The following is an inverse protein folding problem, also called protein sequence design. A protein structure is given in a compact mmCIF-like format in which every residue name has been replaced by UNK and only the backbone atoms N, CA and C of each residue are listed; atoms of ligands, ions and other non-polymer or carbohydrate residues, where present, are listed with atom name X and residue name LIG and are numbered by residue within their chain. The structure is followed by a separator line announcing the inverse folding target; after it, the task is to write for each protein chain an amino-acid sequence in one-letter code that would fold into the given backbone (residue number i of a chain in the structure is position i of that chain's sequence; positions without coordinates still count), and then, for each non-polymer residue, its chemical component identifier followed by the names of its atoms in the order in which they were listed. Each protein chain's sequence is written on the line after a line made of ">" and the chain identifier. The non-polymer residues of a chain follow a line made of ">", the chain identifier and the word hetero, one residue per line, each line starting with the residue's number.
data_IF_231968358091
#
_entry.id   IF_231968358091
#
_cell.length_a   1.000
_cell.length_b   1.000
_cell.length_c   1.000
_cell.angle_alpha   90.00
_cell.angle_beta   90.00
_cell.angle_gamma   90.00
#
_symmetry.space_group_name_H-M   'P 1'
#
loop_
_entity.id
_entity.type
_entity.pdbx_description
1 polymer ?
#
# COMPACT_ATOMS: atom_id res chain seq x y z
N UNK A 1 -15.75 24.95 4.20
CA UNK A 1 -14.80 24.22 3.59
C UNK A 1 -14.66 24.41 1.95
N UNK A 2 -14.04 25.49 1.78
CA UNK A 2 -14.05 26.46 0.67
C UNK A 2 -12.47 27.08 0.07
N UNK A 3 -11.20 26.84 0.85
CA UNK A 3 -10.27 27.21 0.24
C UNK A 3 -9.32 26.62 -0.62
N UNK A 4 -9.41 24.99 -0.39
CA UNK A 4 -8.24 24.45 -1.19
C UNK A 4 -8.32 23.83 -2.70
N UNK A 5 -9.49 23.67 -3.42
CA UNK A 5 -9.49 23.59 -4.42
C UNK A 5 -9.63 25.13 -5.39
N UNK A 6 -10.42 26.22 -4.85
CA UNK A 6 -9.70 27.92 -5.52
C UNK A 6 -8.20 28.06 -5.03
N UNK A 7 -7.64 27.58 -4.48
CA UNK A 7 -5.85 27.99 -4.83
C UNK A 7 -5.57 27.37 -5.39
N UNK A 8 -5.67 25.77 -5.93
CA UNK A 8 -5.33 24.71 -6.83
C UNK A 8 -6.01 25.09 -8.26
N UNK A 9 -6.80 25.52 -8.53
CA UNK A 9 -6.62 25.97 -10.13
C UNK A 9 -6.74 27.39 -10.13
N UNK A 10 -5.98 27.97 -9.28
CA UNK A 10 -5.56 29.59 -9.78
C UNK A 10 -4.48 29.52 -10.17
N UNK A 11 -3.21 28.40 -9.17
CA UNK A 11 -2.42 28.40 -8.99
C UNK A 11 -1.82 27.21 -10.63
N UNK A 12 -2.90 26.69 -10.75
CA UNK A 12 -2.26 26.21 -12.32
C UNK A 12 -2.78 26.74 -13.71
N UNK A 13 -3.41 28.05 -13.57
CA UNK A 13 -3.95 28.37 -14.71
C UNK A 13 -2.43 29.55 -14.91
N UNK A 14 -1.87 30.18 -13.70
CA UNK A 14 -0.59 31.32 -13.67
C UNK A 14 0.60 29.84 -14.26
N UNK A 15 0.15 28.89 -14.10
CA UNK A 15 1.54 28.04 -14.31
C UNK A 15 1.67 27.78 -16.02
N UNK A 16 0.71 27.28 -16.61
CA UNK A 16 -0.15 27.37 -18.12
C UNK A 16 0.52 28.03 -18.87
N UNK A 17 0.62 29.22 -18.63
CA UNK A 17 0.94 30.35 -19.59
C UNK A 17 2.10 30.82 -19.80
N UNK A 18 3.22 30.23 -18.98
CA UNK A 18 4.97 30.79 -19.72
C UNK A 18 5.74 29.49 -19.39
N UNK A 19 5.09 28.59 -19.51
CA UNK A 19 6.18 27.30 -19.96
C UNK A 19 5.95 26.65 -21.34
N UNK A 20 7.01 27.27 -22.45
CA UNK A 20 7.17 27.17 -23.82
C UNK A 20 7.50 25.84 -23.68
N UNK A 21 6.95 24.75 -24.98
CA UNK A 21 7.68 23.68 -25.43
C UNK A 21 8.67 23.00 -25.35
N UNK A 22 9.81 23.54 -25.31
CA UNK A 22 10.90 23.51 -25.08
C UNK A 22 11.17 23.11 -23.62
N UNK A 23 11.17 23.95 -22.93
CA UNK A 23 11.59 23.60 -21.15
C UNK A 23 10.62 22.43 -20.87
N UNK A 24 9.82 21.93 -21.25
CA UNK A 24 8.81 20.85 -20.89
C UNK A 24 9.76 19.24 -21.46
N UNK A 25 10.45 19.49 -22.32
CA UNK A 25 11.21 18.55 -22.81
C UNK A 25 12.30 18.60 -22.72
N UNK A 26 13.13 19.38 -22.32
CA UNK A 26 14.53 19.20 -21.16
C UNK A 26 14.28 19.32 -19.66
N UNK A 27 12.92 19.06 -19.18
CA UNK A 27 12.27 19.26 -17.55
C UNK A 27 12.46 17.22 -17.62
N UNK A 28 11.53 16.95 -18.86
CA UNK A 28 11.49 15.62 -18.78
C UNK A 28 12.35 14.44 -19.37
N UNK A 29 13.19 15.08 -19.70
CA UNK A 29 14.73 14.43 -20.49
C UNK A 29 15.43 14.81 -19.01
N UNK A 30 15.70 15.41 -18.24
CA UNK A 30 16.68 15.64 -16.96
C UNK A 30 15.81 14.32 -15.74
N UNK A 31 14.64 14.41 -16.00
CA UNK A 31 14.01 13.65 -15.21
C UNK A 31 14.51 12.07 -15.09
N UNK A 32 14.54 11.61 -16.83
CA UNK A 32 14.36 10.28 -17.21
C UNK A 32 15.87 10.26 -16.58
N UNK A 33 16.61 10.76 -16.77
CA UNK A 33 18.13 10.79 -16.42
C UNK A 33 18.17 10.56 -15.06
N UNK A 34 17.68 11.31 -14.17
CA UNK A 34 17.83 11.05 -12.72
C UNK A 34 16.96 9.40 -12.46
N UNK A 35 16.40 9.43 -13.07
CA UNK A 35 15.40 7.83 -12.60
C UNK A 35 16.36 6.62 -13.20
N UNK A 36 16.92 6.90 -14.16
CA UNK A 36 18.14 5.81 -14.73
C UNK A 36 19.60 5.95 -14.17
N UNK A 37 19.67 6.79 -13.42
CA UNK A 37 20.98 7.33 -12.32
C UNK A 37 20.01 6.40 -10.81
N UNK A 38 19.48 6.75 -10.36
CA UNK A 38 18.65 5.94 -9.60
C UNK A 38 18.43 4.65 -9.23
N UNK A 39 18.27 4.04 -10.55
CA UNK A 39 17.66 2.84 -10.91
C UNK A 39 19.17 1.83 -11.12
N UNK A 40 20.20 2.83 -11.75
CA UNK A 40 21.44 2.07 -11.97
C UNK A 40 22.62 1.90 -10.27
N UNK A 41 22.02 3.23 -9.49
CA UNK A 41 22.46 3.52 -8.41
C UNK A 41 22.21 2.39 -7.47
N UNK A 42 20.60 2.05 -7.16
CA UNK A 42 20.35 0.70 -6.36
C UNK A 42 20.21 -0.36 -6.92
N UNK A 43 20.62 -0.91 -8.23
CA UNK A 43 20.49 -2.21 -8.58
C UNK A 43 21.91 -2.54 -8.35
N UNK A 44 22.92 -1.99 -7.67
CA UNK A 44 24.53 -2.22 -7.53
C UNK A 44 25.05 -2.03 -5.93
N UNK A 45 23.41 -1.90 -5.06
CA UNK A 45 23.94 -1.85 -4.18
C UNK A 45 23.25 -3.47 -3.58
N UNK A 46 22.24 -4.25 -4.54
CA UNK A 46 22.44 -5.80 -4.25
C UNK A 46 23.69 -6.28 -4.00
N UNK A 47 23.66 -6.91 -2.98
CA UNK A 47 24.30 -8.25 -2.21
C UNK A 47 25.91 -8.12 -2.03
N UNK A 48 26.22 -8.60 -0.76
CA UNK A 48 27.06 -9.74 0.09
C UNK A 48 26.74 -10.92 1.18
N UNK A 49 25.94 -12.09 0.17
CA UNK A 49 26.53 -13.08 1.00
C UNK A 49 26.42 -12.76 2.63
N UNK A 50 25.39 -12.90 3.47
CA UNK A 50 25.66 -13.95 4.57
C UNK A 50 25.46 -15.49 4.55
N UNK A 51 26.40 -16.21 4.33
CA UNK A 51 26.91 -17.67 5.03
C UNK A 51 26.21 -17.80 6.19
N UNK A 52 25.02 -18.77 6.50
CA UNK A 52 25.02 -19.07 7.91
C UNK A 52 24.93 -20.93 7.53
N UNK A 53 25.90 -21.41 7.29
CA UNK A 53 26.43 -22.84 7.59
C UNK A 53 25.91 -23.13 9.23
N UNK A 54 24.85 -24.42 9.20
CA UNK A 54 25.02 -25.32 10.49
C UNK A 54 23.65 -25.25 11.02
N UNK A 55 22.76 -26.34 11.33
CA UNK A 55 23.20 -27.84 11.23
C UNK A 55 21.39 -28.26 11.07
N UNK A 56 21.73 -29.17 10.04
CA UNK A 56 21.73 -30.71 9.92
C UNK A 56 20.14 -31.17 11.30
N UNK A 57 19.49 -31.55 10.75
CA UNK A 57 18.52 -32.70 11.40
C UNK A 57 18.37 -33.84 9.91
N UNK A 58 19.03 -34.81 9.70
CA UNK A 58 18.71 -35.85 9.04
C UNK A 58 17.34 -36.27 9.43
N UNK A 59 16.45 -36.67 8.43
CA UNK A 59 15.92 -38.02 8.29
C UNK A 59 15.52 -37.97 7.02
N UNK A 60 14.98 -38.82 5.90
CA UNK A 60 14.46 -39.35 4.78
C UNK A 60 13.87 -40.28 5.38
N UNK A 61 12.82 -40.83 4.00
CA UNK A 61 13.06 -41.45 2.93
C UNK A 61 11.88 -40.56 1.76
N UNK A 62 12.49 -40.55 1.06
CA UNK A 62 12.47 -41.30 -0.22
C UNK A 62 11.07 -41.24 -1.02
N UNK A 63 10.99 -40.61 -2.13
CA UNK A 63 9.58 -40.94 -3.17
C UNK A 63 9.90 -39.71 -4.17
N UNK A 64 10.98 -39.76 -5.50
CA UNK A 64 10.28 -39.91 -6.73
C UNK A 64 10.01 -38.79 -7.45
N UNK A 65 10.82 -38.60 -8.83
CA UNK A 65 11.11 -37.20 -9.48
C UNK A 65 10.18 -36.83 -9.90
N UNK A 66 9.07 -35.57 -9.29
CA UNK A 66 7.56 -34.68 -9.74
C UNK A 66 8.58 -33.99 -10.83
N UNK A 67 8.83 -33.89 -12.13
CA UNK A 67 9.18 -32.38 -13.23
C UNK A 67 8.75 -31.69 -12.66
N UNK A 68 9.84 -30.80 -12.42
CA UNK A 68 9.90 -29.48 -12.02
C UNK A 68 9.06 -29.13 -13.49
N UNK A 69 7.82 -28.47 -13.43
CA UNK A 69 6.99 -26.95 -13.87
C UNK A 69 7.21 -26.29 -13.07
N UNK A 70 8.40 -25.68 -13.06
CA UNK A 70 8.69 -23.89 -12.84
C UNK A 70 7.39 -22.85 -13.07
N UNK A 71 6.31 -22.66 -12.40
CA UNK A 71 5.32 -21.90 -12.50
C UNK A 71 6.46 -20.39 -12.97
N UNK A 72 6.68 -20.35 -14.27
CA UNK A 72 6.81 -19.49 -14.67
C UNK A 72 5.82 -18.30 -13.79
N UNK A 73 6.87 -17.28 -12.94
CA UNK A 73 6.67 -16.37 -12.41
C UNK A 73 6.02 -15.83 -13.33
N UNK A 74 4.54 -15.48 -13.85
CA UNK A 74 3.73 -14.28 -14.36
C UNK A 74 4.20 -13.14 -13.96
N UNK A 75 4.67 -11.96 -14.70
CA UNK A 75 5.17 -11.08 -13.89
C UNK A 75 4.02 -10.28 -13.76
N UNK A 76 3.89 -10.46 -12.35
CA UNK A 76 2.65 -10.15 -11.67
C UNK A 76 2.72 -8.83 -11.57
N UNK A 77 1.53 -8.04 -11.93
CA UNK A 77 1.04 -6.20 -12.03
C UNK A 77 1.61 -5.93 -11.19
N UNK A 78 2.36 -5.04 -10.98
CA UNK A 78 3.38 -4.55 -10.11
C UNK A 78 1.88 -3.72 -8.88
N UNK A 79 0.77 -3.82 -9.41
CA UNK A 79 -0.35 -2.58 -8.59
C UNK A 79 -1.64 -3.69 -8.24
N UNK A 80 -1.59 -5.24 -8.57
CA UNK A 80 -2.47 -5.62 -8.09
C UNK A 80 -2.42 -6.14 -6.78
N UNK A 81 -3.01 -5.83 -5.66
CA UNK A 81 -2.96 -6.48 -4.24
C UNK A 81 -3.44 -8.26 -4.41
N UNK A 82 -2.07 -8.89 -3.98
CA UNK A 82 -1.52 -10.37 -4.39
C UNK A 82 -2.79 -10.71 -3.12
N UNK A 83 -3.46 -12.37 -3.49
CA UNK A 83 -4.07 -12.67 -2.51
C UNK A 83 -3.26 -13.35 -1.09
N UNK A 84 -2.81 -12.18 -0.36
CA UNK A 84 -2.07 -12.75 0.73
C UNK A 84 -2.90 -12.28 2.20
N UNK A 85 -2.87 -12.98 3.38
CA UNK A 85 -4.00 -12.08 4.39
C UNK A 85 -3.40 -11.20 5.01
N UNK A 86 -4.37 -10.50 5.93
CA UNK A 86 -4.12 -9.05 6.24
C UNK A 86 -2.66 -9.23 7.16
N UNK A 87 -2.43 -10.51 8.31
CA UNK A 87 -1.30 -10.62 9.37
C UNK A 87 -0.09 -10.40 8.71
N UNK A 88 0.17 -10.91 7.29
CA UNK A 88 1.11 -11.19 6.27
C UNK A 88 1.77 -9.66 6.08
N UNK A 89 0.77 -8.65 5.68
CA UNK A 89 0.94 -7.32 5.22
C UNK A 89 1.62 -6.52 6.29
N UNK A 90 0.81 -7.18 7.66
CA UNK A 90 1.01 -6.25 8.87
C UNK A 90 3.18 -6.86 9.08
N UNK A 91 2.63 -7.97 9.36
CA UNK A 91 4.11 -8.61 9.48
C UNK A 91 5.40 -7.83 8.18
N UNK A 92 5.31 -7.70 7.23
CA UNK A 92 6.09 -7.14 6.19
C UNK A 92 6.41 -5.29 6.76
N UNK A 93 5.43 -5.09 7.08
CA UNK A 93 5.36 -3.36 7.78
C UNK A 93 6.33 -3.67 9.08
N UNK A 94 5.92 -4.57 9.63
CA UNK A 94 6.69 -4.56 11.03
C UNK A 94 8.16 -4.60 10.90
N UNK A 95 8.58 -5.21 9.87
CA UNK A 95 10.04 -5.43 9.12
C UNK A 95 10.29 -4.34 8.78
N UNK A 96 9.68 -3.11 7.65
CA UNK A 96 10.05 -2.14 7.43
C UNK A 96 10.07 -1.20 8.06
N UNK A 97 9.61 -1.71 9.23
CA UNK A 97 9.76 0.33 9.98
C UNK A 97 11.00 -0.11 11.31
N UNK A 98 11.53 -0.99 11.62
CA UNK A 98 12.24 -1.81 12.37
C UNK A 98 13.59 -1.68 11.63
N UNK A 99 13.08 -1.40 9.88
CA UNK A 99 14.66 -0.94 9.29
C UNK A 99 14.80 0.33 8.59
N UNK A 100 13.78 1.09 9.58
CA UNK A 100 13.71 2.46 9.27
C UNK A 100 12.86 2.96 7.83
N UNK A 101 12.53 2.56 7.08
CA UNK A 101 11.53 1.95 6.07
C UNK A 101 10.08 2.46 6.19
N UNK A 102 10.11 3.57 6.51
CA UNK A 102 9.00 4.02 6.92
C UNK A 102 7.86 4.07 5.75
N UNK A 103 7.63 4.61 5.06
CA UNK A 103 7.14 4.20 3.47
C UNK A 103 6.84 3.17 2.82
N UNK A 104 7.71 2.45 3.13
CA UNK A 104 7.33 1.06 2.73
C UNK A 104 6.06 0.08 4.22
N UNK A 105 6.37 0.41 5.43
CA UNK A 105 6.06 0.01 6.04
C UNK A 105 4.21 0.79 6.02
N UNK A 106 4.00 2.12 5.72
CA UNK A 106 2.85 2.65 5.62
C UNK A 106 1.63 1.94 4.60
N UNK A 107 2.60 1.73 3.31
CA UNK A 107 2.10 0.77 2.38
C UNK A 107 1.80 -0.34 2.49
N UNK A 108 2.32 -1.18 3.61
CA UNK A 108 2.28 -2.17 3.63
C UNK A 108 1.01 -2.40 4.57
N UNK A 109 0.73 -1.66 5.69
CA UNK A 109 -0.36 -1.44 6.32
C UNK A 109 -1.53 -0.51 5.52
N UNK A 110 -1.69 -0.22 4.62
CA UNK A 110 -2.61 0.50 3.70
C UNK A 110 -3.03 -1.10 3.21
N UNK A 111 -1.86 -2.05 2.62
CA UNK A 111 -2.79 -3.18 2.30
C UNK A 111 -3.32 -3.74 3.05
N UNK A 112 -2.74 -4.08 4.01
CA UNK A 112 -3.97 -5.16 5.15
C UNK A 112 -5.05 -4.33 5.23
N UNK A 113 -5.38 -2.90 5.62
CA UNK A 113 -6.56 -2.57 5.89
C UNK A 113 -7.16 -3.00 4.73
N UNK A 114 -7.00 -2.26 3.72
CA UNK A 114 -7.67 -3.26 2.46
C UNK A 114 -7.76 -4.54 2.29
N UNK A 115 -7.16 -5.71 2.66
CA UNK A 115 -7.43 -6.99 3.03
C UNK A 115 -8.82 -6.93 3.83
N UNK A 116 -8.46 -6.48 4.94
CA UNK A 116 -9.22 -6.72 5.90
C UNK A 116 -10.74 -5.93 5.40
N UNK A 117 -11.08 -5.02 4.74
CA UNK A 117 -12.21 -4.73 4.35
C UNK A 117 -12.58 -5.26 3.37
N UNK A 118 -11.79 -6.18 2.61
CA UNK A 118 -12.48 -7.55 1.81
C UNK A 118 -12.88 -8.55 2.59
N UNK A 119 -12.01 -9.26 3.57
CA UNK A 119 -12.20 -10.29 3.90
C UNK A 119 -13.20 -10.11 4.86
N UNK A 120 -13.61 -8.81 5.49
CA UNK A 120 -14.94 -8.41 6.33
C UNK A 120 -15.87 -8.15 5.54
N UNK A 121 -15.92 -8.28 4.07
CA UNK A 121 -17.07 -7.74 2.97
C UNK A 121 -17.82 -6.22 3.06
N UNK A 122 -16.88 -5.81 3.87
CA UNK A 122 -17.04 -4.12 3.41
C UNK A 122 -17.44 -3.48 2.43
N UNK A 123 -15.91 -3.84 0.97
CA UNK A 123 -15.98 -3.59 -0.16
C UNK A 123 -15.65 -4.82 -0.91
N UNK A 124 -15.61 -5.05 -1.82
CA UNK A 124 -15.37 -6.18 -2.57
C UNK A 124 -14.35 -5.93 -3.35
N UNK A 125 -13.58 -6.87 -3.83
CA UNK A 125 -11.74 -6.90 -4.30
C UNK A 125 -11.82 -6.66 -5.74
N UNK A 126 -11.65 -5.58 -6.25
CA UNK A 126 -11.38 -4.85 -7.63
C UNK A 126 -10.07 -4.68 -7.88
N UNK A 127 -9.84 -5.04 -8.75
CA UNK A 127 -7.94 -4.94 -9.49
C UNK A 127 -8.03 -3.13 -10.01
N UNK A 128 -7.11 -2.31 -9.57
CA UNK A 128 -7.15 -1.07 -9.66
C UNK A 128 -8.08 0.09 -9.13
N UNK A 129 -8.53 -0.56 -7.81
CA UNK A 129 -8.97 0.83 -7.31
C UNK A 129 -8.03 1.56 -6.99
N UNK A 130 -8.55 3.00 -7.17
CA UNK A 130 -7.52 3.90 -6.32
C UNK A 130 -7.86 4.05 -4.54
N UNK A 131 -6.53 4.42 -4.11
CA UNK A 131 -7.36 4.42 -2.05
C UNK A 131 -8.37 5.55 -2.17
N UNK A 132 -8.60 6.73 -3.05
CA UNK A 132 -9.71 7.14 -2.25
C UNK A 132 -11.03 6.25 -2.93
N UNK A 133 -11.13 6.15 -3.81
CA UNK A 133 -12.12 5.56 -4.69
C UNK A 133 -12.63 4.14 -3.59
N UNK A 134 -11.79 3.93 -2.91
CA UNK A 134 -11.81 2.26 -1.66
C UNK A 134 -12.44 2.84 -0.81
N UNK A 135 -11.91 4.23 0.08
CA UNK A 135 -12.37 4.78 1.19
C UNK A 135 -13.68 5.13 0.96
N UNK A 136 -14.22 5.97 0.04
CA UNK A 136 -15.23 6.43 -0.67
C UNK A 136 -16.27 4.94 -0.38
N UNK A 137 -16.21 3.88 -1.50
CA UNK A 137 -16.31 2.48 -1.23
C UNK A 137 -16.71 1.80 0.41
N UNK A 138 -15.89 1.71 1.31
CA UNK A 138 -16.18 1.58 2.74
C UNK A 138 -17.05 2.49 3.12
N UNK A 139 -16.44 3.77 3.24
CA UNK A 139 -17.53 4.93 4.04
C UNK A 139 -18.69 4.86 3.74
N UNK A 140 -19.47 4.41 2.69
CA UNK A 140 -21.35 4.08 1.89
C UNK A 140 -21.16 3.04 2.47
N UNK A 141 -20.72 1.77 2.98
CA UNK A 141 -20.83 0.38 3.55
C UNK A 141 -20.65 0.70 5.13
N UNK A 142 -19.76 1.29 5.80
CA UNK A 142 -19.66 1.39 6.74
C UNK A 142 -19.18 2.81 7.30
N UNK A 143 -19.90 3.90 7.25
CA UNK A 143 -19.70 5.06 7.57
C UNK A 143 -18.33 5.46 9.05
N UNK A 144 -18.36 4.75 9.83
CA UNK A 144 -17.79 5.00 11.19
C UNK A 144 -15.99 4.18 10.47
N UNK A 145 -15.98 4.14 9.47
CA UNK A 145 -14.47 3.84 8.65
C UNK A 145 -14.09 5.17 7.48
N UNK A 146 -14.99 6.11 7.08
CA UNK A 146 -15.04 7.37 6.51
C UNK A 146 -13.34 7.97 6.69
N UNK A 147 -13.98 8.78 8.38
CA UNK A 147 -12.71 9.32 8.75
C UNK A 147 -11.21 8.87 8.65
N UNK A 148 -11.20 7.27 9.44
CA UNK A 148 -9.92 7.06 9.23
C UNK A 148 -9.25 6.78 7.72
N UNK A 149 -9.96 6.23 6.79
CA UNK A 149 -9.81 6.13 5.90
C UNK A 149 -9.31 6.89 4.73
N UNK A 150 -10.13 8.04 4.74
CA UNK A 150 -9.37 9.07 4.27
C UNK A 150 -8.02 9.87 4.51
N UNK A 151 -7.96 9.71 6.40
CA UNK A 151 -7.00 10.10 6.87
C UNK A 151 -5.71 8.89 6.39
N UNK A 152 -5.77 7.73 6.88
CA UNK A 152 -4.90 6.86 6.31
C UNK A 152 -4.53 6.64 4.74
N UNK A 153 -5.24 7.34 3.87
CA UNK A 153 -5.01 7.61 2.46
C UNK A 153 -4.43 8.69 2.08
N UNK A 154 -4.77 10.28 2.99
CA UNK A 154 -3.72 11.04 2.89
C UNK A 154 -2.48 11.24 3.76
N UNK A 155 -2.13 9.98 4.54
CA UNK A 155 -0.69 9.83 4.68
C UNK A 155 -0.29 9.16 3.57
N UNK A 156 -0.52 7.96 2.92
CA UNK A 156 -0.14 7.28 1.88
C UNK A 156 0.07 8.29 0.64
N UNK A 157 -0.66 9.28 0.22
CA UNK A 157 -0.71 9.87 -0.72
C UNK A 157 0.52 11.04 -0.61
N UNK A 158 0.69 11.31 0.55
CA UNK A 158 1.72 12.32 0.80
C UNK A 158 3.30 11.87 0.49
N UNK A 159 2.81 10.78 0.90
CA UNK A 159 4.60 9.82 1.03
C UNK A 159 4.39 9.42 -0.79
N UNK A 160 3.79 8.94 -1.03
CA UNK A 160 3.99 8.52 -2.15
C UNK A 160 3.66 9.15 -3.66
N UNK A 161 3.43 10.10 -3.24
CA UNK A 161 2.93 11.52 -4.92
C UNK A 161 3.10 12.43 -4.24
N UNK A 162 3.15 13.15 -2.50
CA UNK A 162 3.53 14.45 -2.34
C UNK A 162 4.59 14.23 -2.20
N UNK A 163 6.13 13.51 -2.45
CA UNK A 163 7.06 13.50 -2.53
C UNK A 163 7.57 13.91 -1.03
N UNK A 164 6.63 13.71 0.57
CA UNK A 164 7.47 13.84 2.06
C UNK A 164 8.13 12.78 1.90
N UNK A 165 8.94 13.03 2.69
CA UNK A 165 9.58 11.92 3.87
C UNK A 165 8.93 11.49 4.53
N UNK A 166 9.43 9.84 4.56
CA UNK A 166 7.85 9.21 5.55
C UNK A 166 8.67 9.19 6.88
N UNK A 167 7.96 9.09 7.70
CA UNK A 167 8.73 9.38 8.68
C UNK A 167 7.90 8.25 10.53
N UNK A 168 8.92 7.78 10.94
CA UNK A 168 8.20 7.22 12.38
C UNK A 168 6.81 7.61 13.17
N UNK A 169 6.79 8.82 13.19
CA UNK A 169 5.01 8.94 13.29
C UNK A 169 3.85 8.69 12.27
N UNK A 170 4.27 8.73 11.13
CA UNK A 170 3.11 8.38 9.77
C UNK A 170 2.96 6.96 9.92
N UNK A 171 4.25 5.91 10.39
CA UNK A 171 3.72 5.00 11.05
C UNK A 171 2.69 4.54 12.00
N UNK A 172 2.86 5.17 13.12
CA UNK A 172 2.67 5.24 14.37
C UNK A 172 0.97 5.84 14.32
N UNK A 173 0.81 7.00 13.44
CA UNK A 173 -0.42 7.52 13.00
C UNK A 173 -1.45 6.36 12.11
N UNK A 174 -0.51 5.83 11.19
CA UNK A 174 -1.11 4.56 9.91
C UNK A 174 -1.72 3.44 11.12
N UNK A 175 -0.81 3.20 11.93
CA UNK A 175 -1.10 1.94 12.76
C UNK A 175 -2.44 2.06 13.89
N UNK A 176 -2.83 3.39 14.30
CA UNK A 176 -3.84 4.20 14.63
C UNK A 176 -4.76 4.14 14.31
N UNK A 177 -5.00 4.38 12.74
CA UNK A 177 -5.71 4.65 11.77
C UNK A 177 -6.20 3.16 11.23
N UNK A 178 -5.26 2.19 11.11
CA UNK A 178 -5.83 0.85 10.98
C UNK A 178 -6.68 0.70 12.22
N UNK A 179 -5.99 0.78 13.21
CA UNK A 179 -6.92 0.00 14.52
C UNK A 179 -8.04 0.40 15.20
N UNK A 180 -8.12 1.56 14.11
CA UNK A 180 -9.66 2.90 14.01
C UNK A 180 -10.67 2.38 13.23
N UNK A 181 -10.12 1.82 11.80
CA UNK A 181 -10.76 1.35 10.96
C UNK A 181 -10.91 -0.40 11.27
N UNK A 182 -10.43 -1.52 12.22
CA UNK A 182 -10.88 -2.30 12.39
C UNK A 182 -11.72 -2.71 13.72
N UNK A 183 -11.70 -1.15 14.53
CA UNK A 183 -12.98 -1.69 15.65
C UNK A 183 -14.39 -1.03 14.75
N UNK A 184 -14.28 0.02 13.78
CA UNK A 184 -15.44 0.42 13.34
C UNK A 184 -16.27 -0.48 12.14
N UNK A 185 -15.68 -1.86 11.55
CA UNK A 185 -15.97 -2.71 10.97
C UNK A 185 -16.41 -3.81 11.88
N UNK A 186 -15.88 -3.76 13.16
CA UNK A 186 -16.33 -5.28 14.33
C UNK A 186 -17.68 -4.51 14.67
N UNK A 187 -18.19 -2.98 14.87
CA UNK A 187 -19.02 -2.50 15.55
C UNK A 187 -20.09 -2.39 14.91
N UNK A 188 -20.23 -2.95 13.57
CA UNK A 188 -21.05 -2.51 12.61
C UNK A 188 -22.00 -4.22 12.09
N UNK A 189 -21.67 -4.93 13.08
CA UNK A 189 -21.90 -6.52 13.16
C UNK A 189 -22.99 -6.16 13.96
N UNK A 190 -24.90 -5.71 13.95
CA UNK A 190 -25.54 -6.13 14.55
C UNK A 190 -25.78 -7.54 14.60
N UNK A 191 -25.86 -8.47 15.71
CA UNK A 191 -26.08 -10.00 15.62
C UNK A 191 -27.40 -9.94 14.71
N UNK A 192 -27.48 -11.36 14.10
CA UNK A 192 -28.78 -11.78 13.58
C UNK A 192 -29.73 -12.26 14.66
N UNK A 193 -29.74 -12.24 15.69
CA UNK A 193 -30.94 -12.73 16.65
C UNK A 193 -31.82 -11.81 16.71
N UNK A 194 -32.74 -11.54 15.97
CA UNK A 194 -34.50 -11.45 15.98
C UNK A 194 -34.88 -11.60 14.63
N UNK A 195 -34.88 -12.91 13.97
CA UNK A 195 -35.93 -13.85 13.28
C UNK A 195 -36.06 -14.82 14.44
N UNK A 196 -36.37 -15.35 14.66
CA UNK A 196 -36.93 -16.47 15.60
C UNK A 196 -37.84 -16.74 17.09
N UNK A 197 -38.86 -16.70 16.78
CA UNK A 197 -39.99 -17.23 18.03
C UNK A 197 -40.05 -15.81 18.54
N UNK A 198 -41.36 -15.63 18.72
CA UNK A 198 -42.76 -16.34 18.79
C UNK A 198 -43.93 -15.54 19.33
#
# INVERSE_FOLDING_TARGET
>A
MTGFARWWTETAAALSDVLGLGWILLILLALAAAVALLWTHWSRLRVPRLRLRFRRRRRRPAAEPEKNVDPVLDEAEPDALPDLPAATFLSRADRFAAQGQWAEAVRERLRAVVRLLVDRRVIDHHPGWTVTELASAAGRNAPATDEPLTAAGTIFSDIWYGEKPATEDDDTSMKRLASEVDRAVAGGRVPASRRGGS
#
